data_IF_964306373568
#
_entry.id   IF_964306373568
#
_cell.length_a   1.000
_cell.length_b   1.000
_cell.length_c   1.000
_cell.angle_alpha   90.00
_cell.angle_beta   90.00
_cell.angle_gamma   90.00
#
_symmetry.space_group_name_H-M   'P 1'
#
loop_
_entity.id
_entity.type
_entity.pdbx_description
1 polymer ?
#
# COMPACT_ATOMS: atom_id res chain seq x y z
N UNK A 1 21.10 -6.28 -11.89
CA UNK A 1 20.17 -6.20 -12.43
C UNK A 1 19.53 -4.63 -13.21
N UNK A 2 18.38 -4.32 -14.42
CA UNK A 2 18.59 -3.29 -14.88
C UNK A 2 17.65 -2.61 -13.64
N UNK A 3 17.61 -1.41 -14.02
CA UNK A 3 17.01 -0.57 -13.23
C UNK A 3 15.74 -0.72 -13.75
N UNK A 4 14.67 -1.27 -15.05
CA UNK A 4 13.17 -1.16 -15.53
C UNK A 4 13.18 -2.93 -14.70
N UNK A 5 13.97 -3.73 -14.42
CA UNK A 5 13.64 -4.41 -13.62
C UNK A 5 12.95 -4.79 -12.53
N UNK A 6 13.62 -4.00 -11.88
CA UNK A 6 13.24 -3.39 -10.20
C UNK A 6 12.09 -2.57 -10.04
N UNK A 7 12.01 -1.62 -11.01
CA UNK A 7 10.51 -1.25 -11.46
C UNK A 7 9.56 -1.94 -11.40
N UNK A 8 9.86 -3.32 -12.68
CA UNK A 8 8.71 -3.95 -12.49
C UNK A 8 8.53 -4.60 -11.00
N UNK A 9 9.61 -5.44 -10.38
CA UNK A 9 9.34 -5.94 -9.10
C UNK A 9 8.40 -4.95 -8.00
N UNK A 10 8.65 -3.71 -8.16
CA UNK A 10 7.68 -3.09 -7.18
C UNK A 10 6.66 -2.67 -7.67
N UNK A 11 6.27 -2.03 -8.75
CA UNK A 11 4.97 -2.16 -9.19
C UNK A 11 4.25 -3.47 -8.94
N UNK A 12 4.87 -4.56 -9.15
CA UNK A 12 4.08 -6.30 -8.48
C UNK A 12 3.53 -6.13 -7.21
N UNK A 13 4.82 -5.94 -6.52
CA UNK A 13 4.60 -5.78 -5.08
C UNK A 13 3.71 -4.56 -4.77
N UNK A 14 3.46 -3.40 -5.75
CA UNK A 14 2.65 -2.23 -5.24
C UNK A 14 0.78 -3.16 -5.44
N UNK A 15 0.90 -3.56 -6.69
CA UNK A 15 -0.16 -4.37 -7.05
C UNK A 15 -0.99 -5.26 -6.24
N UNK A 16 0.13 -6.27 -5.32
CA UNK A 16 -0.71 -6.74 -4.78
C UNK A 16 -0.30 -6.43 -3.57
N UNK A 17 -0.20 -5.15 -2.62
CA UNK A 17 -0.33 -4.49 -1.73
C UNK A 17 -1.93 -3.98 -1.95
N UNK A 18 -2.02 -3.23 -3.05
CA UNK A 18 -3.30 -2.87 -3.39
C UNK A 18 -4.83 -4.21 -3.35
N UNK A 19 -4.15 -4.93 -3.69
CA UNK A 19 -5.16 -6.09 -3.67
C UNK A 19 -5.52 -6.69 -2.22
N UNK A 20 -4.12 -6.74 -1.44
CA UNK A 20 -4.87 -7.05 0.14
C UNK A 20 -5.50 -6.09 0.77
N UNK A 21 -5.06 -4.90 0.26
CA UNK A 21 -6.21 -3.33 0.64
C UNK A 21 -7.52 -3.61 0.78
N UNK A 22 -7.62 -3.96 -0.83
CA UNK A 22 -9.33 -4.23 -1.51
C UNK A 22 -9.41 -5.22 -0.48
N UNK A 23 -9.43 -6.57 -0.80
CA UNK A 23 -9.38 -7.61 0.42
C UNK A 23 -9.65 -7.19 1.79
N UNK A 24 -9.55 -6.37 2.48
CA UNK A 24 -9.36 -5.71 4.00
C UNK A 24 -10.71 -4.92 4.12
N UNK A 25 -11.06 -3.74 2.87
CA UNK A 25 -12.27 -3.03 2.29
C UNK A 25 -12.92 -4.04 2.33
N UNK A 26 -13.37 -5.22 2.09
CA UNK A 26 -14.33 -6.05 2.08
C UNK A 26 -15.33 -6.10 3.14
N UNK A 27 -16.64 -6.04 3.33
CA UNK A 27 -17.80 -5.47 4.41
C UNK A 27 -17.71 -4.30 4.97
N UNK A 28 -16.94 -3.16 4.77
CA UNK A 28 -16.65 -1.83 5.34
C UNK A 28 -17.35 -1.12 4.38
N UNK A 29 -18.78 -0.55 5.07
CA UNK A 29 -19.54 0.12 4.15
C UNK A 29 -19.21 1.54 4.64
N UNK A 30 -18.82 2.06 5.76
CA UNK A 30 -18.92 3.51 6.46
C UNK A 30 -17.33 3.47 7.11
N UNK A 31 -16.84 4.39 6.88
CA UNK A 31 -15.75 4.65 8.00
C UNK A 31 -16.10 4.30 9.79
N UNK A 32 -17.67 4.63 10.01
CA UNK A 32 -17.76 3.98 11.46
C UNK A 32 -17.39 2.63 11.41
N UNK A 33 -17.47 1.91 10.50
CA UNK A 33 -17.03 0.20 10.69
C UNK A 33 -15.48 0.16 10.75
N UNK A 34 -14.88 1.18 10.27
CA UNK A 34 -13.46 0.97 10.81
C UNK A 34 -13.07 1.34 12.46
N UNK A 35 -14.23 2.23 12.89
CA UNK A 35 -13.64 3.00 14.10
C UNK A 35 -14.68 2.52 15.30
N UNK A 36 -15.73 1.68 14.81
CA UNK A 36 -16.35 1.27 16.05
C UNK A 36 -16.40 0.10 16.76
N UNK A 37 -15.11 -0.61 16.23
CA UNK A 37 -14.91 -1.60 17.16
C UNK A 37 -13.07 -1.92 17.30
N UNK A 38 -12.54 -3.01 18.30
CA UNK A 38 -11.29 -3.15 18.20
C UNK A 38 -10.81 -3.56 16.95
N UNK A 39 -11.93 -4.82 16.77
CA UNK A 39 -11.47 -5.21 15.35
C UNK A 39 -11.26 -4.44 14.22
N UNK A 40 -12.27 -3.41 13.83
CA UNK A 40 -11.98 -2.50 12.79
C UNK A 40 -10.78 -1.51 13.36
N UNK A 41 -10.58 -1.40 14.34
CA UNK A 41 -9.23 -0.45 14.05
C UNK A 41 -8.13 -0.91 14.03
N UNK A 42 -8.16 -2.08 14.38
CA UNK A 42 -6.87 -3.13 13.89
C UNK A 42 -6.89 -3.46 12.26
N UNK A 43 -8.17 -3.25 11.65
CA UNK A 43 -7.75 -3.36 10.35
C UNK A 43 -7.78 -2.35 9.75
N UNK A 44 -7.98 -1.20 10.31
CA UNK A 44 -7.43 0.56 9.89
C UNK A 44 -5.83 0.43 10.46
N UNK A 45 -5.31 -0.16 11.47
CA UNK A 45 -3.85 0.04 11.40
C UNK A 45 -2.85 -0.90 10.40
N UNK A 46 -3.63 -2.12 10.18
CA UNK A 46 -3.27 -3.13 9.53
C UNK A 46 -2.95 -2.40 7.43
N UNK A 47 -4.02 -1.82 7.09
CA UNK A 47 -4.24 -0.89 6.41
C UNK A 47 -3.08 0.20 5.99
N UNK A 48 -3.41 0.83 7.18
CA UNK A 48 -2.40 2.16 7.02
C UNK A 48 -0.93 1.73 6.97
N UNK A 49 -0.56 0.51 7.68
CA UNK A 49 0.99 0.09 7.72
C UNK A 49 1.26 -0.06 5.91
N UNK A 50 0.40 -1.03 5.89
CA UNK A 50 0.46 -1.21 4.14
C UNK A 50 0.68 -0.03 3.13
N UNK A 51 -0.11 0.85 3.25
CA UNK A 51 0.23 2.39 2.49
C UNK A 51 1.17 3.03 3.08
N UNK A 52 2.03 3.13 4.18
CA UNK A 52 3.02 3.84 4.73
C UNK A 52 4.22 2.66 3.91
N UNK A 53 4.35 1.54 3.92
CA UNK A 53 5.09 0.18 3.22
C UNK A 53 5.30 0.75 1.28
N UNK A 54 3.96 0.87 0.83
CA UNK A 54 3.79 1.17 -0.54
C UNK A 54 4.52 2.78 -0.90
N UNK A 55 4.54 3.74 -0.01
CA UNK A 55 5.02 4.93 0.01
C UNK A 55 6.25 4.92 0.13
N UNK A 56 6.75 4.33 0.99
CA UNK A 56 8.45 3.55 1.23
C UNK A 56 8.83 3.36 -0.03
N UNK A 57 8.14 2.40 -0.76
CA UNK A 57 8.56 1.31 -1.82
C UNK A 57 8.44 2.68 -2.97
N UNK A 58 7.12 3.46 -3.42
CA UNK A 58 7.63 4.26 -4.61
C UNK A 58 8.49 5.59 -4.32
N UNK A 59 8.65 5.99 -3.34
CA UNK A 59 10.26 6.93 -2.78
C UNK A 59 11.75 6.14 -3.25
N UNK A 60 11.57 4.60 -3.17
CA UNK A 60 12.97 3.70 -3.16
C UNK A 60 13.11 3.83 -4.80
N UNK A 61 11.68 3.91 -5.74
CA UNK A 61 11.48 3.96 -7.16
C UNK A 61 12.43 5.08 -7.53
N UNK A 62 12.05 6.50 -7.11
CA UNK A 62 12.31 7.85 -7.46
C UNK A 62 14.34 8.14 -7.47
N UNK A 63 14.30 7.04 -6.25
CA UNK A 63 16.03 7.53 -6.38
C UNK A 63 16.64 6.40 -7.53
N UNK A 64 16.29 5.40 -7.98
CA UNK A 64 16.70 4.89 -9.06
C UNK A 64 15.83 5.63 -10.87
N UNK A 65 14.58 6.48 -10.47
CA UNK A 65 14.33 6.97 -11.59
C UNK A 65 14.96 8.56 -12.00
N UNK A 66 15.59 9.02 -10.85
CA UNK A 66 15.97 10.26 -10.95
C UNK A 66 15.22 11.41 -11.08
N UNK A 67 13.73 11.10 -10.99
CA UNK A 67 12.55 12.43 -11.40
C UNK A 67 12.27 12.01 -9.60
N UNK A 68 11.54 12.80 -8.84
CA UNK A 68 10.16 12.93 -8.46
C UNK A 68 8.95 12.24 -9.14
N UNK A 69 8.44 10.90 -8.61
CA UNK A 69 6.96 10.57 -9.04
C UNK A 69 5.98 11.03 -8.34
N UNK A 70 6.27 11.78 -7.58
CA UNK A 70 5.07 12.53 -6.34
C UNK A 70 5.22 14.05 -5.95
#
# INVERSE_FOLDING_TARGET
>A
MSDTALWLEVLGQIEEAIARIERRFVGIQSADDLTSSDEGLDKLDGIAMMLIWMGEGIKNLEKYGGKALL
#
